data_IF_011775176423
#
_entry.id   IF_011775176423
#
_cell.length_a   1.000
_cell.length_b   1.000
_cell.length_c   1.000
_cell.angle_alpha   90.00
_cell.angle_beta   90.00
_cell.angle_gamma   90.00
#
_symmetry.space_group_name_H-M   'P 1'
#
loop_
_entity.id
_entity.type
_entity.pdbx_description
1 polymer ?
#
# COMPACT_ATOMS: atom_id res chain seq x y z
N UNK A 1 -17.70 -0.48 0.97
CA UNK A 1 -17.52 -1.77 0.51
C UNK A 1 -16.54 -2.10 1.46
N UNK A 2 -17.55 -3.23 1.77
CA UNK A 2 -17.21 -4.47 2.29
C UNK A 2 -17.26 -5.61 1.17
N UNK A 3 -16.40 -6.89 1.43
CA UNK A 3 -16.45 -8.15 0.34
C UNK A 3 -18.30 -8.07 0.01
N UNK A 4 -19.05 -8.41 1.05
CA UNK A 4 -20.39 -8.18 0.20
C UNK A 4 -20.62 -7.24 -0.55
N UNK A 5 -20.50 -5.87 -0.63
CA UNK A 5 -20.62 -4.74 -1.20
C UNK A 5 -20.50 -4.88 -2.71
N UNK A 6 -18.72 -5.66 -2.80
CA UNK A 6 -18.57 -5.90 -4.21
C UNK A 6 -18.66 -7.09 -4.79
N UNK A 7 -19.37 -8.14 -4.12
CA UNK A 7 -20.40 -9.12 -4.83
C UNK A 7 -21.34 -8.94 -5.51
N UNK A 8 -22.25 -8.27 -4.95
CA UNK A 8 -23.86 -7.29 -4.99
C UNK A 8 -23.52 -6.77 -6.52
N UNK A 9 -22.29 -5.60 -6.03
CA UNK A 9 -22.17 -4.78 -7.52
C UNK A 9 -21.27 -6.14 -8.84
N UNK A 10 -20.49 -6.68 -8.63
CA UNK A 10 -20.08 -7.68 -9.33
C UNK A 10 -21.34 -8.15 -10.06
N UNK A 11 -21.89 -8.69 -9.61
CA UNK A 11 -23.80 -9.62 -9.41
C UNK A 11 -24.62 -8.56 -10.61
N UNK A 12 -24.34 -7.24 -9.86
CA UNK A 12 -25.47 -6.34 -10.77
C UNK A 12 -25.24 -5.74 -12.23
N UNK A 13 -23.46 -5.28 -12.14
CA UNK A 13 -22.52 -4.41 -13.66
C UNK A 13 -22.04 -5.55 -14.41
N UNK A 14 -22.19 -6.95 -14.05
CA UNK A 14 -21.04 -8.22 -14.30
C UNK A 14 -19.91 -7.47 -14.72
N UNK A 15 -19.09 -6.85 -13.73
CA UNK A 15 -17.77 -6.21 -13.68
C UNK A 15 -17.28 -6.12 -12.22
N UNK A 16 -15.83 -6.35 -12.64
CA UNK A 16 -15.29 -5.99 -10.97
C UNK A 16 -15.54 -4.64 -10.49
N UNK A 17 -15.43 -3.90 -9.82
CA UNK A 17 -15.47 -2.68 -9.12
C UNK A 17 -14.21 -1.86 -9.24
N UNK A 18 -14.07 -1.30 -10.44
CA UNK A 18 -12.55 -0.91 -10.68
C UNK A 18 -11.93 0.20 -10.32
N UNK A 19 -12.70 1.38 -9.29
CA UNK A 19 -12.19 2.23 -8.62
C UNK A 19 -11.65 1.42 -6.87
N UNK A 20 -11.84 0.26 -6.59
CA UNK A 20 -11.42 0.06 -5.63
C UNK A 20 -10.23 0.44 -4.66
N UNK A 21 -9.26 0.63 -5.17
CA UNK A 21 -7.91 0.88 -5.33
C UNK A 21 -8.12 2.61 -4.66
N UNK A 22 -8.94 3.61 -5.65
CA UNK A 22 -8.88 4.87 -5.42
C UNK A 22 -10.23 5.08 -3.84
N UNK A 23 -10.84 3.71 -3.98
CA UNK A 23 -11.60 4.09 -2.34
C UNK A 23 -10.77 3.40 -1.47
N UNK A 24 -9.95 2.49 -1.46
CA UNK A 24 -9.02 2.26 -0.22
C UNK A 24 -8.16 3.50 0.24
N UNK A 25 -7.97 4.44 -0.86
CA UNK A 25 -7.15 5.45 -0.62
C UNK A 25 -7.64 7.01 -0.16
N UNK A 26 -9.08 6.77 -0.43
CA UNK A 26 -10.13 7.68 0.02
C UNK A 26 -11.03 7.24 1.40
N UNK A 27 -11.32 5.99 1.33
CA UNK A 27 -12.44 6.18 2.48
C UNK A 27 -12.12 6.52 3.68
N UNK A 28 -10.70 7.07 4.21
CA UNK A 28 -10.23 7.11 5.66
C UNK A 28 -10.23 8.92 5.65
N UNK A 29 -10.16 9.52 4.78
CA UNK A 29 -10.04 11.16 4.36
C UNK A 29 -11.26 11.52 5.30
N UNK A 30 -10.42 12.75 6.04
CA UNK A 30 -11.07 13.47 6.92
C UNK A 30 -12.34 14.09 6.42
N UNK A 31 -12.93 14.55 4.97
CA UNK A 31 -13.61 15.38 4.68
C UNK A 31 -14.74 14.63 4.37
N UNK A 32 -14.55 12.80 4.38
CA UNK A 32 -15.96 11.98 4.05
C UNK A 32 -16.29 11.61 5.81
N UNK A 33 -15.31 11.48 6.54
CA UNK A 33 -15.29 10.58 7.99
C UNK A 33 -16.46 11.56 9.27
N UNK A 34 -16.25 12.77 8.83
CA UNK A 34 -17.17 13.84 9.33
C UNK A 34 -18.68 13.50 9.56
N UNK A 35 -19.14 12.62 9.18
CA UNK A 35 -20.65 11.98 9.31
C UNK A 35 -21.28 11.57 10.86
N UNK A 36 -20.42 10.39 11.77
CA UNK A 36 -20.65 10.26 13.06
C UNK A 36 -20.69 11.55 13.92
N UNK A 37 -19.78 12.26 13.88
CA UNK A 37 -19.73 12.83 14.94
C UNK A 37 -21.40 14.43 14.87
N UNK A 38 -22.46 13.76 15.32
CA UNK A 38 -23.63 14.18 15.57
C UNK A 38 -23.92 14.15 17.20
N UNK A 39 -23.55 15.14 17.90
CA UNK A 39 -23.95 15.96 19.28
C UNK A 39 -22.98 17.09 19.07
N UNK A 40 -23.13 18.06 19.81
CA UNK A 40 -22.06 19.18 19.93
C UNK A 40 -22.41 20.55 19.05
N UNK A 41 -24.21 20.96 18.95
CA UNK A 41 -24.51 22.15 19.11
C UNK A 41 -22.70 23.60 18.32
N UNK A 42 -23.20 24.09 17.26
CA UNK A 42 -22.95 25.49 17.40
C UNK A 42 -23.26 25.88 15.81
N UNK A 43 -23.51 27.38 15.43
CA UNK A 43 -24.10 27.84 13.98
C UNK A 43 -22.48 28.05 13.39
N UNK A 44 -23.42 27.68 11.93
CA UNK A 44 -22.37 28.57 10.57
C UNK A 44 -22.17 29.78 10.79
N UNK A 45 -21.37 30.71 11.10
CA UNK A 45 -21.03 32.44 11.43
C UNK A 45 -20.68 32.62 9.97
N UNK A 46 -21.63 32.64 8.66
CA UNK A 46 -21.12 33.57 7.13
C UNK A 46 -21.59 35.07 7.64
N UNK A 47 -20.49 35.86 7.28
CA UNK A 47 -21.15 37.34 7.41
C UNK A 47 -21.93 38.09 6.28
N UNK A 48 -22.08 39.36 6.55
CA UNK A 48 -22.74 39.89 5.27
C UNK A 48 -23.80 40.20 4.99
N UNK A 49 -24.60 40.81 4.19
CA UNK A 49 -24.45 42.41 3.98
C UNK A 49 -26.02 42.86 4.57
N UNK A 50 -25.84 44.35 4.91
CA UNK A 50 -27.32 45.32 5.47
C UNK A 50 -28.35 45.56 4.83
N UNK A 51 -29.16 45.69 5.34
CA UNK A 51 -30.41 45.66 5.12
C UNK A 51 -31.22 47.18 5.94
N UNK A 52 -31.72 48.43 5.20
CA UNK A 52 -32.13 49.41 6.10
C UNK A 52 -33.38 49.93 6.27
N UNK A 53 -33.99 49.52 7.38
CA UNK A 53 -35.19 50.65 7.64
C UNK A 53 -35.58 50.83 9.04
N UNK A 54 -35.87 51.46 10.11
CA UNK A 54 -36.75 52.71 10.01
C UNK A 54 -36.67 53.78 11.02
N UNK A 55 -36.89 54.78 10.72
CA UNK A 55 -37.29 56.50 11.52
C UNK A 55 -37.96 55.83 12.88
N UNK A 56 -37.75 56.78 14.21
CA UNK A 56 -38.32 57.42 14.84
C UNK A 56 -37.75 58.95 15.02
N UNK A 57 -38.23 59.69 15.66
CA UNK A 57 -37.70 61.22 15.72
C UNK A 57 -38.35 61.72 17.07
N UNK A 58 -37.07 63.13 17.32
CA UNK A 58 -37.57 63.97 18.52
C UNK A 58 -37.24 63.44 19.75
N UNK A 59 -37.22 64.42 20.80
CA UNK A 59 -36.70 65.99 20.73
C UNK A 59 -35.33 66.01 21.85
N UNK A 60 -34.85 67.28 21.97
CA UNK A 60 -35.49 69.12 21.80
C UNK A 60 -34.22 69.40 21.51
N UNK A 61 -34.72 71.04 21.46
CA UNK A 61 -33.20 72.06 21.11
C UNK A 61 -34.06 73.28 22.37
N UNK A 62 -32.51 74.08 22.59
CA UNK A 62 -32.71 75.25 22.27
C UNK A 62 -31.55 76.26 22.49
N UNK A 63 -31.26 77.18 21.43
CA UNK A 63 -30.62 78.43 21.88
C UNK A 63 -29.66 78.49 22.77
N UNK A 64 -28.65 79.75 22.12
CA UNK A 64 -27.87 80.50 21.83
C UNK A 64 -27.02 80.76 21.14
N UNK A 65 -26.07 81.71 20.03
CA UNK A 65 -26.58 82.64 19.87
C UNK A 65 -25.60 83.44 18.10
N UNK A 66 -25.71 84.52 17.78
CA UNK A 66 -25.56 85.51 16.35
C UNK A 66 -24.19 86.01 16.33
N UNK A 67 -23.13 85.77 15.36
CA UNK A 67 -22.65 86.74 14.92
C UNK A 67 -21.07 86.87 15.54
N UNK A 68 -20.01 87.91 14.21
CA UNK A 68 -18.62 88.12 14.15
C UNK A 68 -18.27 87.59 12.68
N UNK A 69 -17.95 88.63 11.96
CA UNK A 69 -16.70 88.45 11.33
C UNK A 69 -15.28 88.94 11.49
N UNK A 70 -14.61 88.44 10.17
CA UNK A 70 -12.88 89.05 10.13
C UNK A 70 -11.90 88.81 11.43
N UNK A 71 -10.38 89.07 11.24
CA UNK A 71 -9.53 88.39 12.27
C UNK A 71 -8.27 87.58 11.65
N UNK A 72 -7.98 88.13 10.80
CA UNK A 72 -6.28 87.46 10.26
C UNK A 72 -5.54 87.00 11.78
N UNK A 73 -4.68 86.28 11.05
CA UNK A 73 -3.11 85.60 11.65
C UNK A 73 -3.02 84.66 12.30
N UNK A 74 -1.48 83.56 11.74
CA UNK A 74 -0.45 82.85 12.38
C UNK A 74 -0.71 81.80 13.20
N UNK A 75 0.42 80.84 12.50
CA UNK A 75 1.06 80.17 13.03
C UNK A 75 0.49 78.88 14.10
N UNK A 76 1.05 77.41 13.73
CA UNK A 76 1.14 76.52 14.55
C UNK A 76 1.89 75.07 13.82
N UNK A 77 3.03 75.11 14.59
CA UNK A 77 4.54 74.74 13.72
C UNK A 77 4.25 73.16 13.49
N UNK A 78 5.23 72.77 12.86
CA UNK A 78 4.72 70.91 11.93
C UNK A 78 5.50 70.17 13.17
N UNK A 79 4.91 69.22 13.53
CA UNK A 79 5.09 68.56 14.61
C UNK A 79 5.57 66.79 14.23
N UNK A 80 6.91 66.84 13.95
CA UNK A 80 7.50 65.35 13.84
C UNK A 80 7.29 64.55 14.75
N UNK A 81 6.37 63.87 14.75
CA UNK A 81 5.99 62.61 15.40
C UNK A 81 7.35 61.77 15.54
N UNK A 82 8.25 61.71 16.58
CA UNK A 82 9.36 61.02 16.31
C UNK A 82 8.84 59.64 17.91
N UNK A 83 7.92 58.72 16.91
CA UNK A 83 7.23 57.55 17.66
C UNK A 83 8.65 57.17 18.45
N UNK A 84 7.99 56.28 19.97
CA UNK A 84 8.74 56.17 20.89
C UNK A 84 9.16 54.57 21.37
N UNK A 85 10.31 54.59 21.24
CA UNK A 85 10.88 52.80 21.15
C UNK A 85 10.39 51.95 21.94
N UNK A 86 10.00 50.97 21.34
CA UNK A 86 8.87 49.88 21.87
C UNK A 86 9.27 49.54 23.42
N UNK A 87 8.54 49.33 24.08
CA UNK A 87 8.69 49.83 25.55
C UNK A 87 9.22 47.87 25.36
N UNK A 88 10.54 47.58 26.47
CA UNK A 88 11.26 46.21 27.23
C UNK A 88 10.42 44.69 27.33
N UNK A 89 8.96 45.64 27.64
CA UNK A 89 8.08 44.06 27.80
C UNK A 89 7.32 43.44 26.74
N UNK A 90 7.05 44.50 25.61
CA UNK A 90 6.48 43.72 24.42
C UNK A 90 7.63 42.92 23.60
N UNK A 91 8.50 43.33 23.80
CA UNK A 91 9.76 42.85 23.02
C UNK A 91 10.31 41.17 23.55
N UNK A 92 10.18 41.33 25.38
CA UNK A 92 10.60 40.11 26.00
C UNK A 92 9.37 38.89 25.49
N UNK A 93 7.85 39.38 25.30
CA UNK A 93 7.39 38.21 24.63
C UNK A 93 7.14 37.83 23.46
N UNK A 94 7.58 38.80 22.55
CA UNK A 94 8.05 38.11 21.15
C UNK A 94 9.41 37.52 20.86
N UNK A 95 10.22 37.57 21.82
CA UNK A 95 11.61 36.84 21.96
C UNK A 95 10.95 35.40 22.65
N UNK A 96 9.75 35.45 23.36
CA UNK A 96 9.73 34.42 23.88
C UNK A 96 8.64 33.26 23.15
N UNK A 97 8.31 33.97 22.56
CA UNK A 97 7.25 33.32 21.72
C UNK A 97 7.48 32.78 20.48
N UNK A 98 9.02 33.34 19.87
CA UNK A 98 9.71 33.23 18.73
C UNK A 98 10.62 31.80 19.23
N UNK A 99 10.76 31.82 20.50
CA UNK A 99 11.60 30.67 21.04
C UNK A 99 10.79 29.73 21.29
N UNK A 100 9.84 29.44 21.70
CA UNK A 100 8.87 28.55 21.64
C UNK A 100 8.50 27.70 20.25
N UNK A 101 8.24 28.72 18.88
CA UNK A 101 8.27 28.28 17.73
C UNK A 101 9.26 27.54 17.30
N UNK A 102 10.64 27.45 17.60
CA UNK A 102 12.03 27.01 17.53
C UNK A 102 11.58 25.54 18.36
N UNK A 103 11.46 25.98 19.36
CA UNK A 103 11.54 24.50 20.08
C UNK A 103 10.64 23.34 19.25
N UNK A 104 9.62 23.74 19.14
CA UNK A 104 8.69 22.84 18.64
C UNK A 104 8.60 22.58 16.80
N UNK A 105 9.33 23.51 16.42
CA UNK A 105 10.00 23.11 15.12
C UNK A 105 11.49 21.99 15.16
N UNK A 106 12.13 21.83 16.16
CA UNK A 106 13.24 21.24 16.52
C UNK A 106 12.75 19.48 16.70
N UNK A 107 11.08 19.66 17.87
CA UNK A 107 10.58 18.82 17.95
C UNK A 107 9.93 17.62 17.18
N UNK A 108 9.30 19.03 16.31
CA UNK A 108 8.84 17.94 15.00
C UNK A 108 9.68 17.46 13.72
N UNK A 109 11.12 18.06 14.12
CA UNK A 109 12.30 17.94 13.04
C UNK A 109 12.66 16.61 13.35
N UNK A 110 12.76 16.35 15.05
CA UNK A 110 13.42 14.73 15.68
C UNK A 110 12.54 13.90 15.67
N UNK A 111 11.12 14.08 15.22
CA UNK A 111 10.00 13.36 15.25
C UNK A 111 9.98 12.85 13.74
N UNK A 112 10.38 13.55 12.42
CA UNK A 112 10.09 13.24 11.41
C UNK A 112 11.27 12.05 11.47
N UNK A 113 12.60 12.66 11.58
CA UNK A 113 13.73 11.81 11.81
C UNK A 113 13.32 9.98 12.67
N UNK A 114 12.51 10.05 13.26
CA UNK A 114 12.21 9.26 14.36
C UNK A 114 11.48 7.76 13.02
N UNK A 115 10.55 8.56 12.53
CA UNK A 115 9.71 7.90 11.87
C UNK A 115 10.12 7.73 10.31
N UNK A 116 11.48 8.51 9.98
CA UNK A 116 12.01 7.98 8.69
C UNK A 116 12.98 6.53 8.79
N UNK A 117 13.69 6.51 10.18
CA UNK A 117 14.39 5.62 10.48
C UNK A 117 13.67 4.25 10.77
N UNK A 118 12.47 4.71 11.42
CA UNK A 118 11.66 3.41 11.98
C UNK A 118 11.40 2.82 10.32
N UNK A 119 10.71 3.70 9.18
CA UNK A 119 10.24 3.17 8.03
C UNK A 119 11.66 2.22 7.42
N UNK A 120 12.92 3.31 7.55
CA UNK A 120 13.82 2.21 6.80
C UNK A 120 14.35 0.81 7.44
N UNK A 121 13.79 0.99 8.54
CA UNK A 121 14.12 -0.66 9.60
C UNK A 121 12.81 -1.13 8.78
N UNK A 122 11.71 -1.40 8.91
CA UNK A 122 10.50 -1.87 8.43
C UNK A 122 10.30 -2.42 6.98
N UNK A 123 11.39 -1.47 6.31
CA UNK A 123 12.03 -1.75 4.86
C UNK A 123 12.88 -2.88 5.14
N UNK A 124 13.87 -2.86 5.64
CA UNK A 124 15.03 -3.91 5.74
C UNK A 124 14.42 -4.99 6.16
N UNK A 125 13.45 -5.56 7.57
CA UNK A 125 12.65 -6.34 7.47
C UNK A 125 12.16 -6.86 6.85
N UNK A 126 11.08 -6.11 5.71
CA UNK A 126 10.21 -6.64 4.85
C UNK A 126 11.38 -7.41 3.91
N UNK A 127 12.43 -6.47 3.45
CA UNK A 127 12.90 -7.35 2.03
C UNK A 127 14.03 -8.72 3.13
N UNK A 128 14.57 -8.31 4.02
CA UNK A 128 14.63 -9.83 4.67
C UNK A 128 13.84 -11.03 4.65
N UNK A 129 12.77 -10.78 5.23
CA UNK A 129 11.89 -11.46 5.68
C UNK A 129 11.43 -11.93 4.10
N UNK A 130 11.07 -11.02 3.01
CA UNK A 130 11.25 -11.51 1.36
C UNK A 130 12.02 -12.21 1.01
N UNK A 131 13.65 -11.82 1.36
CA UNK A 131 14.36 -13.04 1.08
C UNK A 131 14.47 -14.29 1.66
N UNK A 132 14.20 -14.56 2.56
CA UNK A 132 14.10 -15.35 3.89
C UNK A 132 12.70 -16.68 2.84
N UNK A 133 11.63 -16.12 2.48
CA UNK A 133 10.40 -16.75 2.30
C UNK A 133 10.89 -16.67 0.54
N UNK A 134 11.49 -16.00 -0.26
CA UNK A 134 11.85 -16.76 -1.50
C UNK A 134 13.25 -17.44 -1.68
N UNK A 135 14.10 -18.00 -0.43
CA UNK A 135 14.76 -18.88 -0.16
C UNK A 135 14.22 -20.32 0.24
N UNK A 136 13.28 -20.21 0.92
CA UNK A 136 12.41 -21.48 1.73
C UNK A 136 11.35 -21.80 0.12
N UNK A 137 10.80 -20.83 -0.60
CA UNK A 137 10.29 -21.43 -1.86
C UNK A 137 11.47 -22.32 -2.95
N UNK A 138 12.18 -21.75 -2.69
CA UNK A 138 13.03 -22.18 -3.79
C UNK A 138 13.59 -23.64 -3.19
N UNK A 139 13.82 -24.06 -1.95
CA UNK A 139 14.17 -24.83 -1.28
C UNK A 139 13.27 -25.82 -1.38
N UNK A 140 12.02 -25.72 -1.05
CA UNK A 140 10.54 -26.59 -0.99
C UNK A 140 10.47 -27.23 -2.48
N UNK A 141 10.81 -26.31 -3.65
CA UNK A 141 10.52 -26.65 -5.01
C UNK A 141 11.70 -27.38 -5.53
N UNK A 142 13.28 -27.45 -5.35
CA UNK A 142 14.27 -28.17 -5.25
C UNK A 142 14.14 -29.48 -4.35
N UNK A 143 13.32 -29.92 -3.76
CA UNK A 143 13.09 -31.02 -2.32
C UNK A 143 12.04 -31.48 -3.61
N UNK A 144 11.06 -30.74 -4.59
CA UNK A 144 9.98 -31.25 -4.62
C UNK A 144 10.74 -32.38 -6.18
N UNK A 145 11.52 -31.47 -6.52
CA UNK A 145 12.34 -31.75 -8.23
C UNK A 145 13.11 -33.44 -7.97
N UNK A 146 13.89 -32.61 -6.57
CA UNK A 146 14.46 -34.50 -6.11
C UNK A 146 13.86 -35.52 -5.51
N UNK A 147 12.86 -35.48 -5.21
CA UNK A 147 11.80 -36.80 -5.20
C UNK A 147 11.06 -37.40 -6.28
N UNK A 148 10.60 -36.08 -7.14
CA UNK A 148 10.16 -36.24 -8.63
C UNK A 148 11.53 -37.51 -9.56
N UNK A 149 12.17 -36.67 -9.90
CA UNK A 149 13.80 -37.34 -10.18
C UNK A 149 14.17 -38.70 -9.64
N UNK A 150 13.80 -38.83 -8.47
CA UNK A 150 13.98 -40.58 -7.65
C UNK A 150 13.32 -41.43 -8.18
N UNK A 151 11.62 -40.42 -7.69
CA UNK A 151 10.30 -41.43 -8.31
C UNK A 151 10.96 -41.88 -9.55
N UNK A 152 10.64 -40.97 -10.92
CA UNK A 152 11.23 -41.01 -11.85
C UNK A 152 12.49 -42.35 -12.35
N UNK A 153 13.28 -41.91 -11.41
CA UNK A 153 14.83 -42.94 -11.61
C UNK A 153 14.31 -44.66 -11.30
N UNK A 154 13.56 -44.66 -10.04
CA UNK A 154 13.31 -45.63 -9.39
C UNK A 154 12.01 -46.68 -9.80
N UNK A 155 11.63 -45.57 -11.37
CA UNK A 155 10.08 -46.17 -12.06
C UNK A 155 10.89 -46.78 -13.20
N UNK A 156 12.04 -46.31 -13.78
CA UNK A 156 12.89 -46.27 -14.78
C UNK A 156 12.96 -47.58 -14.44
N UNK A 157 13.92 -47.88 -13.57
CA UNK A 157 14.83 -48.90 -13.02
C UNK A 157 13.61 -50.26 -12.94
N UNK A 158 12.69 -50.25 -12.34
CA UNK A 158 11.37 -51.34 -11.86
C UNK A 158 11.37 -51.43 -13.12
N UNK A 159 10.94 -50.87 -14.73
CA UNK A 159 10.77 -51.05 -15.88
C UNK A 159 11.87 -52.36 -16.50
N UNK A 160 13.19 -51.33 -16.13
CA UNK A 160 13.74 -52.12 -16.44
C UNK A 160 14.33 -53.31 -16.25
N UNK A 161 14.24 -54.05 -14.82
CA UNK A 161 13.60 -54.73 -14.23
C UNK A 161 12.71 -55.89 -15.35
N UNK A 162 11.93 -55.23 -14.79
CA UNK A 162 10.34 -56.09 -15.26
C UNK A 162 10.71 -56.46 -16.61
N UNK A 163 11.64 -55.59 -17.01
CA UNK A 163 11.78 -56.11 -19.08
C UNK A 163 13.06 -57.03 -18.73
N UNK A 164 13.59 -57.25 -18.00
CA UNK A 164 14.75 -58.22 -18.58
C UNK A 164 13.98 -59.55 -17.25
N UNK A 165 13.41 -59.64 -16.82
CA UNK A 165 12.04 -60.64 -16.34
C UNK A 165 11.64 -60.93 -16.92
N UNK A 166 11.25 -60.14 -18.10
CA UNK A 166 10.14 -61.23 -19.15
C UNK A 166 11.29 -61.15 -20.66
N UNK A 167 12.19 -60.94 -20.55
CA UNK A 167 13.28 -61.53 -21.46
C UNK A 167 14.33 -62.62 -20.96
N UNK A 168 14.18 -62.75 -20.16
CA UNK A 168 14.81 -63.91 -19.32
C UNK A 168 13.51 -65.32 -19.41
N UNK A 169 12.35 -65.13 -18.69
CA UNK A 169 11.23 -66.50 -19.36
C UNK A 169 11.45 -66.71 -20.72
N UNK A 170 11.58 -65.68 -21.79
CA UNK A 170 11.70 -65.89 -22.69
C UNK A 170 12.83 -66.88 -23.66
N UNK A 171 13.96 -66.25 -23.03
CA UNK A 171 14.84 -66.95 -22.99
C UNK A 171 15.23 -68.83 -22.05
N UNK A 172 14.40 -68.72 -21.50
CA UNK A 172 14.29 -70.21 -20.58
C UNK A 172 13.39 -70.74 -21.14
N UNK A 173 12.28 -70.26 -21.88
CA UNK A 173 11.40 -71.11 -22.38
C UNK A 173 11.90 -72.44 -23.29
N UNK A 174 11.60 -73.56 -22.86
CA UNK A 174 11.84 -74.60 -23.95
C UNK A 174 10.54 -74.18 -24.99
N UNK A 175 11.13 -74.34 -26.34
CA UNK A 175 10.40 -74.04 -27.35
C UNK A 175 9.90 -75.17 -28.16
N UNK A 176 10.40 -76.37 -27.81
CA UNK A 176 10.54 -77.58 -28.38
C UNK A 176 8.75 -78.48 -28.44
N UNK A 177 8.43 -77.69 -27.33
CA UNK A 177 7.02 -78.52 -26.61
C UNK A 177 5.63 -77.63 -27.35
N UNK A 178 6.22 -76.39 -28.41
CA UNK A 178 5.39 -75.38 -29.17
C UNK A 178 4.61 -75.92 -30.29
N UNK A 179 3.65 -75.33 -31.19
CA UNK A 179 3.29 -75.69 -32.28
C UNK A 179 4.75 -74.47 -33.36
N UNK A 180 4.63 -75.21 -34.73
CA UNK A 180 5.76 -74.40 -35.38
C UNK A 180 5.60 -73.34 -35.85
N UNK A 181 4.57 -72.53 -35.66
CA UNK A 181 4.27 -71.05 -35.68
C UNK A 181 5.01 -70.33 -34.47
N UNK A 182 4.22 -70.88 -33.28
CA UNK A 182 5.01 -70.43 -32.04
C UNK A 182 6.59 -70.88 -31.65
N UNK A 183 6.92 -71.69 -32.48
CA UNK A 183 8.61 -72.10 -32.23
C UNK A 183 9.43 -70.85 -33.05
N UNK A 184 8.92 -70.46 -34.38
CA UNK A 184 9.56 -69.86 -35.06
C UNK A 184 9.75 -68.56 -34.23
N UNK A 185 8.71 -68.32 -33.69
CA UNK A 185 8.20 -66.82 -33.27
C UNK A 185 9.13 -66.52 -31.99
N UNK A 186 8.81 -67.50 -31.02
CA UNK A 186 9.87 -67.29 -29.80
C UNK A 186 11.61 -67.59 -30.60
N UNK A 187 11.69 -68.80 -31.01
CA UNK A 187 13.21 -68.65 -31.62
C UNK A 187 13.95 -66.91 -32.39
N UNK A 188 12.75 -66.20 -32.70
CA UNK A 188 13.51 -65.25 -32.91
C UNK A 188 13.21 -64.28 -32.33
N UNK A 189 12.64 -64.26 -31.39
CA UNK A 189 12.83 -63.11 -30.06
C UNK A 189 14.09 -63.52 -29.47
N UNK A 190 14.45 -65.32 -29.41
CA UNK A 190 15.37 -65.43 -28.13
C UNK A 190 16.63 -64.32 -29.13
N UNK A 191 16.59 -64.77 -30.54
CA UNK A 191 17.79 -64.47 -31.14
C UNK A 191 17.93 -63.05 -30.85
N UNK A 192 16.81 -62.41 -30.91
CA UNK A 192 17.25 -60.68 -30.95
C UNK A 192 17.06 -60.03 -29.34
N UNK A 193 16.71 -61.08 -28.47
CA UNK A 193 17.18 -60.38 -26.96
C UNK A 193 18.58 -60.51 -27.06
N UNK A 194 19.38 -62.35 -26.98
CA UNK A 194 20.80 -62.38 -27.01
C UNK A 194 21.76 -61.05 -28.15
N UNK A 195 20.82 -60.89 -29.29
CA UNK A 195 21.94 -59.56 -29.93
C UNK A 195 21.62 -57.92 -29.23
N UNK A 196 20.73 -57.89 -28.41
CA UNK A 196 20.58 -56.63 -27.67
C UNK A 196 21.59 -56.49 -26.79
N UNK A 197 21.67 -57.52 -26.46
CA UNK A 197 22.33 -58.07 -24.50
C UNK A 197 23.91 -58.30 -24.90
N UNK A 198 24.82 -58.85 -26.17
CA UNK A 198 25.75 -58.33 -26.74
C UNK A 198 26.39 -57.47 -26.67
N UNK A 199 25.06 -56.40 -27.70
CA UNK A 199 25.61 -55.06 -28.16
C UNK A 199 25.26 -54.14 -27.21
N UNK A 200 24.69 -54.47 -25.56
CA UNK A 200 24.98 -53.33 -24.96
C UNK A 200 26.11 -54.38 -23.70
N UNK A 201 27.13 -54.86 -24.14
CA UNK A 201 28.49 -55.24 -23.26
C UNK A 201 28.96 -55.10 -23.91
N UNK A 202 29.39 -53.97 -24.94
CA UNK A 202 30.52 -53.92 -25.79
C UNK A 202 31.02 -51.86 -25.71
#
# INVERSE_FOLDING_TARGET
>A
MTEQDKVMYQSLEKTTFQFEHCWQLLKDQPKWNQRYTKDGTKRRSTMSPTYSRTSAMATNSPIDSVGGTEGENLESNDVIELDRPIGRKAEKGKRKAQGRASDELVELSKKRYSLLEESRAQEKEFFRLKAEKMAYEREMEGNKCRQEDERLRLEAEKLEIARLEREERIILLDVSTLNEVQQVYFQQLQREILARRNASSD
#
